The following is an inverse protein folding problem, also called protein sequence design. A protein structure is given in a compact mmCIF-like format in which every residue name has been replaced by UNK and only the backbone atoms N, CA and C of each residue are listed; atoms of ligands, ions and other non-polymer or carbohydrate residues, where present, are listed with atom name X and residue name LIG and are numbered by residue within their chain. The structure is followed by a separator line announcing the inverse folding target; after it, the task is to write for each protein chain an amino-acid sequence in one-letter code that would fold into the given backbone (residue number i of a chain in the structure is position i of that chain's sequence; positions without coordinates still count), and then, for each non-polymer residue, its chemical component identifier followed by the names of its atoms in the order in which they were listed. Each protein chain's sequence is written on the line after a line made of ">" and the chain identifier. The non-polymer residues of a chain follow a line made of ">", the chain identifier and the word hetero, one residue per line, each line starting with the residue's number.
data_IF_849780850100
#
_entry.id   IF_849780850100
#
_cell.length_a   1.000
_cell.length_b   1.000
_cell.length_c   1.000
_cell.angle_alpha   90.00
_cell.angle_beta   90.00
_cell.angle_gamma   90.00
#
_symmetry.space_group_name_H-M   'P 1'
#
loop_
_entity.id
_entity.type
_entity.pdbx_description
1 polymer ?
#
# COMPACT_ATOMS: atom_id res chain seq x y z
N UNK A 1 17.18 -11.49 1.69
CA UNK A 1 15.86 -11.39 1.75
C UNK A 1 15.04 -10.91 2.91
N UNK A 2 13.89 -10.06 2.48
CA UNK A 2 13.07 -9.12 3.68
C UNK A 2 12.82 -10.33 4.55
N UNK A 3 12.95 -10.24 5.87
CA UNK A 3 12.31 -10.75 7.49
C UNK A 3 10.75 -10.78 7.25
N UNK A 4 9.63 -11.60 7.77
CA UNK A 4 8.58 -11.67 7.70
C UNK A 4 7.97 -9.94 8.85
N UNK A 5 9.24 -9.86 9.62
CA UNK A 5 8.93 -8.46 10.76
C UNK A 5 9.09 -7.46 9.83
N UNK A 6 9.93 -7.26 8.64
CA UNK A 6 9.90 -6.30 7.54
C UNK A 6 8.53 -5.99 7.02
N UNK A 7 7.80 -6.77 6.73
CA UNK A 7 6.36 -6.44 5.87
C UNK A 7 5.15 -6.27 7.38
N UNK A 8 5.41 -6.41 8.44
CA UNK A 8 5.07 -6.11 9.50
C UNK A 8 4.79 -4.41 9.76
N UNK A 9 6.33 -4.06 9.70
CA UNK A 9 6.63 -2.56 9.75
C UNK A 9 6.11 -1.82 8.70
N UNK A 10 6.51 -2.41 7.20
CA UNK A 10 5.84 -1.27 5.81
C UNK A 10 4.57 -1.95 6.08
N UNK A 11 3.44 -2.14 6.79
CA UNK A 11 2.13 -2.63 6.34
C UNK A 11 1.59 -1.68 7.98
N UNK A 12 2.48 -1.32 9.06
CA UNK A 12 1.51 -0.95 10.24
C UNK A 12 1.60 0.49 9.67
N UNK A 13 3.38 1.11 8.69
CA UNK A 13 3.47 3.01 8.28
C UNK A 13 2.36 3.15 7.12
N UNK A 14 1.87 1.97 6.61
CA UNK A 14 1.06 2.12 5.45
C UNK A 14 -0.15 2.66 6.13
N UNK A 15 -0.76 1.51 6.85
CA UNK A 15 -2.22 1.55 7.36
C UNK A 15 -2.32 3.24 8.61
N UNK A 16 -1.01 3.48 8.57
CA UNK A 16 -1.07 5.13 9.74
C UNK A 16 -1.44 6.02 8.51
N UNK A 17 -0.61 6.01 7.74
CA UNK A 17 -0.23 6.79 6.24
C UNK A 17 -1.78 6.97 5.87
N UNK A 18 -2.47 6.25 5.66
CA UNK A 18 -3.28 6.06 4.97
C UNK A 18 -4.93 6.15 5.56
N UNK A 19 -4.32 6.16 6.88
CA UNK A 19 -5.12 6.27 7.94
C UNK A 19 -5.36 7.37 8.20
N UNK A 20 -4.33 8.29 8.39
CA UNK A 20 -4.57 9.51 8.31
C UNK A 20 -5.06 10.41 6.99
N UNK A 21 -4.91 9.96 5.80
CA UNK A 21 -5.57 10.53 4.68
C UNK A 21 -6.72 9.68 4.70
N UNK A 22 -7.12 9.07 5.21
CA UNK A 22 -8.89 8.80 4.87
C UNK A 22 -9.55 9.39 6.12
N UNK A 23 -8.63 9.93 7.04
CA UNK A 23 -9.69 11.41 7.74
C UNK A 23 -9.33 12.53 7.77
N UNK A 24 -8.68 13.00 6.85
CA UNK A 24 -8.17 14.14 6.06
C UNK A 24 -9.40 14.43 4.93
N UNK A 25 -9.39 13.16 3.94
CA UNK A 25 -10.45 12.83 2.96
C UNK A 25 -12.19 12.72 4.09
N UNK A 26 -12.30 13.02 4.88
CA UNK A 26 -13.51 12.68 6.42
C UNK A 26 -14.66 11.25 5.95
N UNK A 27 -13.52 10.70 5.56
CA UNK A 27 -14.22 9.59 5.91
C UNK A 27 -14.10 8.63 7.38
N UNK A 28 -15.66 8.48 7.60
CA UNK A 28 -15.71 7.58 9.10
C UNK A 28 -14.67 5.70 9.43
N UNK A 29 -13.70 6.18 10.07
CA UNK A 29 -12.82 4.96 10.32
C UNK A 29 -13.58 3.72 10.93
N UNK A 30 -14.63 3.98 11.41
CA UNK A 30 -15.80 2.94 11.74
C UNK A 30 -16.50 2.33 11.34
N UNK A 31 -17.14 3.04 10.08
CA UNK A 31 -17.92 2.76 9.27
C UNK A 31 -16.77 1.86 8.22
N UNK A 32 -16.02 1.95 8.07
CA UNK A 32 -14.53 1.51 6.80
C UNK A 32 -13.86 0.86 7.27
N UNK A 33 -13.08 0.54 8.44
CA UNK A 33 -12.06 0.14 8.74
C UNK A 33 -12.05 -1.40 8.30
N UNK A 34 -13.21 -2.19 8.27
CA UNK A 34 -12.97 -3.42 7.75
C UNK A 34 -12.90 -3.15 5.81
N UNK A 35 -13.03 -2.65 5.66
CA UNK A 35 -12.75 -2.67 3.77
C UNK A 35 -11.20 -1.92 3.63
N UNK A 36 -10.80 -0.91 4.48
CA UNK A 36 -9.74 -0.36 5.25
C UNK A 36 -8.68 -1.31 5.21
N UNK A 37 -8.54 -2.16 6.27
CA UNK A 37 -7.47 -2.55 6.79
C UNK A 37 -7.63 -4.00 5.74
N UNK A 38 -8.63 -5.02 5.35
CA UNK A 38 -8.54 -5.65 4.32
C UNK A 38 -7.93 -5.51 3.12
N UNK A 39 -8.04 -4.41 2.07
CA UNK A 39 -7.43 -4.14 0.86
C UNK A 39 -6.04 -3.79 1.00
N UNK A 40 -5.65 -2.62 1.89
CA UNK A 40 -4.20 -2.62 2.52
C UNK A 40 -3.55 -3.47 2.98
N UNK A 41 -4.03 -4.76 3.54
CA UNK A 41 -3.30 -5.82 3.87
C UNK A 41 -2.93 -5.93 2.91
N UNK A 42 -3.70 -6.92 2.17
CA UNK A 42 -4.23 -7.76 1.06
C UNK A 42 -3.10 -7.14 -0.16
N UNK A 43 -3.05 -6.14 -0.52
CA UNK A 43 -2.05 -5.32 -1.62
C UNK A 43 -0.66 -5.03 -0.92
N UNK A 44 -0.34 -4.52 0.53
CA UNK A 44 1.19 -4.97 0.75
C UNK A 44 1.49 -6.77 1.26
N UNK A 45 0.45 -7.40 1.37
CA UNK A 45 0.93 -9.07 1.50
C UNK A 45 1.33 -9.23 -0.10
N UNK A 46 0.79 -8.86 -0.82
CA UNK A 46 1.00 -9.14 -2.87
C UNK A 46 2.43 -8.72 -3.25
N UNK A 47 2.37 -7.45 -2.80
CA UNK A 47 3.64 -6.47 -3.06
C UNK A 47 5.10 -6.80 -2.33
N UNK A 48 4.52 -7.44 -1.25
CA UNK A 48 6.46 -8.11 -0.38
C UNK A 48 5.99 -9.38 -0.88
N UNK A 49 5.14 -10.15 -1.43
CA UNK A 49 5.49 -11.85 -1.69
C UNK A 49 6.15 -11.61 -3.55
N UNK A 50 5.72 -10.49 -4.43
CA UNK A 50 6.82 -10.44 -5.52
C UNK A 50 7.77 -9.57 -5.77
N UNK A 51 7.85 -8.70 -4.61
CA UNK A 51 9.52 -8.03 -4.59
C UNK A 51 10.57 -9.05 -3.67
N UNK A 52 9.91 -10.17 -2.97
CA UNK A 52 11.11 -11.29 -2.75
C UNK A 52 11.00 -12.42 -3.78
N UNK A 53 10.08 -12.43 -4.51
CA UNK A 53 10.17 -13.80 -5.52
C UNK A 53 11.19 -13.15 -6.44
N UNK A 54 10.90 -11.76 -6.92
CA UNK A 54 11.53 -11.43 -7.90
C UNK A 54 13.13 -10.83 -7.38
N UNK A 55 13.46 -10.19 -6.46
CA UNK A 55 14.55 -10.09 -5.90
C UNK A 55 15.16 -11.61 -5.71
N UNK A 56 14.55 -12.97 -5.53
CA UNK A 56 15.50 -14.13 -4.88
C UNK A 56 15.64 -14.48 -6.56
N UNK A 57 14.81 -14.48 -7.60
CA UNK A 57 14.62 -15.01 -8.91
C UNK A 57 16.62 -14.24 -9.62
N UNK A 58 16.21 -12.77 -9.34
CA UNK A 58 16.72 -12.25 -10.65
C UNK A 58 18.10 -11.39 -9.61
N UNK A 59 17.90 -10.47 -8.61
CA UNK A 59 18.69 -10.19 -7.74
C UNK A 59 18.51 -8.98 -7.36
N UNK A 60 18.89 -8.00 -6.50
CA UNK A 60 18.85 -6.58 -6.15
C UNK A 60 18.58 -5.85 -6.93
N UNK A 61 19.18 -5.61 -8.24
CA UNK A 61 18.82 -4.30 -9.24
C UNK A 61 17.35 -4.62 -9.60
N UNK A 62 16.97 -5.86 -9.97
CA UNK A 62 15.45 -6.14 -10.05
C UNK A 62 14.46 -5.34 -9.20
N UNK A 63 14.91 -4.67 -7.69
CA UNK A 63 13.81 -4.38 -6.94
C UNK A 63 13.22 -3.28 -7.14
N UNK A 64 13.59 -1.82 -8.05
CA UNK A 64 13.29 -0.43 -8.41
C UNK A 64 12.35 -0.99 -9.03
N UNK A 65 12.39 -1.81 -10.24
CA UNK A 65 12.05 -1.74 -11.52
C UNK A 65 10.25 -2.60 -10.98
N UNK A 66 10.55 -3.44 -10.22
CA UNK A 66 9.67 -4.40 -9.72
C UNK A 66 8.83 -3.43 -8.85
N UNK A 67 8.91 -2.42 -7.81
CA UNK A 67 8.74 -2.01 -6.74
C UNK A 67 7.55 -0.55 -7.50
N UNK A 68 8.22 -0.17 -8.27
CA UNK A 68 7.25 0.91 -9.10
C UNK A 68 6.04 0.85 -9.96
N UNK A 69 6.52 -0.68 -10.34
CA UNK A 69 5.02 -1.50 -11.60
C UNK A 69 4.42 -1.88 -10.62
N UNK A 70 4.63 -2.79 -9.47
CA UNK A 70 3.61 -2.88 -8.60
C UNK A 70 2.72 -2.66 -7.62
N UNK A 71 3.23 -1.07 -7.39
CA UNK A 71 3.12 -0.19 -6.58
C UNK A 71 1.32 0.30 -7.67
N UNK A 72 2.08 1.08 -9.07
CA UNK A 72 1.27 1.52 -9.94
C UNK A 72 0.35 0.37 -10.25
N UNK A 73 0.06 -0.92 -10.33
CA UNK A 73 -0.53 -2.12 -10.42
C UNK A 73 -1.71 -1.69 -8.88
N UNK A 74 -1.02 -1.63 -7.54
CA UNK A 74 -1.37 -1.31 -6.42
C UNK A 74 -2.28 -0.35 -6.68
N UNK A 75 -2.11 1.09 -6.75
CA UNK A 75 -3.21 1.77 -6.93
C UNK A 75 -4.07 1.52 -7.88
N UNK A 76 -4.16 0.73 -8.84
CA UNK A 76 -5.29 0.86 -9.61
C UNK A 76 -6.09 0.01 -8.52
N UNK A 77 -5.53 -1.00 -8.26
CA UNK A 77 -6.78 -2.20 -7.37
C UNK A 77 -7.13 -1.50 -6.19
N UNK A 78 -6.51 -0.71 -5.62
CA UNK A 78 -7.05 -0.43 -4.32
C UNK A 78 -7.85 1.05 -4.69
N UNK A 79 -7.58 1.77 -5.79
CA UNK A 79 -8.83 2.47 -6.66
C UNK A 79 -10.27 2.07 -6.63
N UNK A 80 -10.22 0.89 -7.75
CA UNK A 80 -10.89 -0.06 -7.47
C UNK A 80 -11.74 -0.76 -6.67
N UNK A 81 -11.26 -1.33 -5.37
CA UNK A 81 -11.55 -1.57 -4.59
C UNK A 81 -12.01 -0.65 -3.76
N UNK A 82 -11.70 0.41 -3.66
CA UNK A 82 -12.48 1.57 -2.60
C UNK A 82 -13.02 2.06 -3.07
N UNK A 83 -13.78 2.48 -4.24
CA UNK A 83 -14.74 2.92 -5.15
C UNK A 83 -15.88 1.92 -4.71
N UNK A 84 -15.85 0.63 -4.93
CA UNK A 84 -16.91 0.00 -4.49
C UNK A 84 -17.13 -0.48 -2.82
N UNK A 85 -16.10 -0.36 -1.97
CA UNK A 85 -16.23 -1.04 -0.66
C UNK A 85 -15.95 0.00 0.43
N UNK A 86 -15.22 1.19 0.21
CA UNK A 86 -15.59 2.48 1.13
C UNK A 86 -16.88 2.74 0.89
N UNK A 87 -17.70 2.98 2.31
CA UNK A 87 -18.89 3.79 2.28
C UNK A 87 -18.88 5.29 2.15
N UNK A 88 -19.71 5.89 2.09
CA UNK A 88 -20.00 7.45 2.19
C UNK A 88 -19.32 8.32 1.65
N UNK A 89 -19.65 9.03 0.51
CA UNK A 89 -19.03 9.91 -0.34
C UNK A 89 -19.05 9.36 -1.98
N UNK A 90 -19.06 10.51 -2.64
CA UNK A 90 -18.85 9.95 -4.22
C UNK A 90 -17.80 8.98 -4.53
N UNK A 91 -18.00 8.04 -5.70
CA UNK A 91 -17.07 7.53 -6.11
C UNK A 91 -15.90 7.78 -6.71
N UNK A 92 -15.89 9.42 -7.23
CA UNK A 92 -14.52 9.98 -7.21
C UNK A 92 -13.51 10.74 -6.33
N UNK A 93 -14.83 10.94 -4.52
CA UNK A 93 -13.86 11.25 -3.90
C UNK A 93 -13.14 9.96 -3.34
N UNK A 94 -13.89 8.36 -3.38
CA UNK A 94 -13.02 7.60 -2.75
C UNK A 94 -11.93 7.18 -4.38
N UNK A 95 -11.73 7.30 -5.18
CA UNK A 95 -10.83 7.41 -6.13
C UNK A 95 -9.78 7.98 -5.70
N UNK A 96 -9.88 9.31 -5.55
CA UNK A 96 -8.75 10.50 -5.02
C UNK A 96 -8.74 10.28 -3.43
N UNK A 97 -9.26 10.18 -2.53
CA UNK A 97 -8.58 9.31 -1.42
C UNK A 97 -7.79 8.21 -1.53
N UNK A 98 -7.66 7.26 -2.40
CA UNK A 98 -7.09 5.99 -3.18
C UNK A 98 -5.78 6.34 -3.72
N UNK A 99 -5.99 7.28 -4.71
CA UNK A 99 -4.95 7.64 -5.23
C UNK A 99 -3.58 8.79 -4.13
N UNK A 100 -4.15 9.65 -3.59
CA UNK A 100 -3.64 10.19 -2.68
C UNK A 100 -2.94 9.57 -1.78
N UNK A 101 -3.57 8.72 -0.90
CA UNK A 101 -3.34 7.45 0.33
C UNK A 101 -1.80 6.75 -0.53
N UNK A 102 -2.55 5.97 -1.47
CA UNK A 102 -1.04 5.51 -2.00
C UNK A 102 -0.29 6.08 -2.53
N UNK A 103 0.12 6.77 -3.04
CA UNK A 103 1.09 8.04 -3.66
C UNK A 103 2.29 8.00 -2.13
N UNK A 104 1.48 8.41 -1.23
CA UNK A 104 2.09 9.22 0.13
C UNK A 104 2.70 7.72 0.80
N UNK A 105 1.86 6.31 0.82
CA UNK A 105 2.57 5.58 1.50
C UNK A 105 3.45 4.49 0.12
N UNK A 106 3.20 4.87 -0.73
CA UNK A 106 4.54 4.65 -2.08
C UNK A 106 5.69 5.10 -1.37
N UNK A 107 6.07 6.38 -1.39
CA UNK A 107 6.70 7.16 -1.07
C UNK A 107 7.55 6.86 -0.23
N UNK A 108 6.37 6.90 1.17
CA UNK A 108 7.21 6.39 2.70
C UNK A 108 7.68 4.81 2.47
N UNK A 109 6.93 3.70 1.90
CA UNK A 109 7.33 2.22 1.56
C UNK A 109 8.34 2.03 1.18
N UNK A 110 8.70 2.98 -0.15
CA UNK A 110 10.49 3.01 -0.98
C UNK A 110 11.45 3.12 0.09
N UNK A 111 11.58 4.62 1.02
CA UNK A 111 12.05 4.64 1.72
C UNK A 111 12.41 3.50 2.68
N UNK A 112 11.88 2.85 3.05
CA UNK A 112 11.61 2.16 4.40
C UNK A 112 12.39 0.79 3.98
N UNK A 113 12.29 0.07 2.57
CA UNK A 113 12.63 -0.94 2.01
C UNK A 113 14.50 -0.76 1.49
N UNK A 114 14.19 0.42 1.30
CA UNK A 114 15.57 1.27 1.11
C UNK A 114 16.23 1.10 2.12
N UNK A 115 16.08 1.19 3.22
CA UNK A 115 16.94 1.11 4.60
C UNK A 115 16.98 -0.65 4.38
N UNK A 116 15.97 -1.32 4.57
CA UNK A 116 16.34 -2.82 4.46
C UNK A 116 16.75 -3.71 4.03
N UNK A 117 16.85 -3.19 2.65
CA UNK A 117 17.63 -3.57 1.82
C UNK A 117 19.31 -3.31 1.81
N UNK A 118 20.17 -2.39 2.62
CA UNK A 118 21.21 -1.58 2.65
C UNK A 118 21.84 -2.12 4.45
N UNK A 119 21.32 -2.38 5.07
CA UNK A 119 21.23 -2.87 6.24
C UNK A 119 21.21 -4.33 6.67
#
# INVERSE_FOLDING_TARGET
>A
MTSFKDIIRTCIVTLLIEGIILLLFRFSIKKNIKSFILVNVLTQVLLYVVLNLVVYKYNFTSFIPTFITMEGIILIIESLLFSKYLKEHTIKRKIAFSVVANIFSCISGFVIYLFIYIT
#
